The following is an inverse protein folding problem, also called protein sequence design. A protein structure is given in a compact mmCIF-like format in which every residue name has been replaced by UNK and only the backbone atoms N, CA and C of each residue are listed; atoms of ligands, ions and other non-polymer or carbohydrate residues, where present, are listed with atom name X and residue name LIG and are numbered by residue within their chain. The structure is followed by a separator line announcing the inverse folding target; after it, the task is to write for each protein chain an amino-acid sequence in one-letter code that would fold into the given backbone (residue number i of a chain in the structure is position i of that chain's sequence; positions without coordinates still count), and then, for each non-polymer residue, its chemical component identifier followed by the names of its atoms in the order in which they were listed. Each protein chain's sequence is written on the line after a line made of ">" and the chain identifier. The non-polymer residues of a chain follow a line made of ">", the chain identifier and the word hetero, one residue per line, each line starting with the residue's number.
data_IF_118627624575
#
_entry.id   IF_118627624575
#
_cell.length_a   1.000
_cell.length_b   1.000
_cell.length_c   1.000
_cell.angle_alpha   90.00
_cell.angle_beta   90.00
_cell.angle_gamma   90.00
#
_symmetry.space_group_name_H-M   'P 1'
#
loop_
_entity.id
_entity.type
_entity.pdbx_description
1 polymer ?
#
# COMPACT_ATOMS: atom_id res chain seq x y z
N UNK A 1 0.06 -4.74 20.19
CA UNK A 1 -0.03 -4.99 18.83
C UNK A 1 -1.02 -4.14 17.97
N UNK A 2 -0.22 -3.19 17.84
CA UNK A 2 -1.15 -2.23 17.16
C UNK A 2 -1.54 -2.84 15.46
N UNK A 3 -2.08 -3.33 14.86
CA UNK A 3 -2.21 -3.82 13.80
C UNK A 3 -2.40 -2.92 12.17
N UNK A 4 -2.44 -1.28 12.81
CA UNK A 4 -2.93 -0.49 12.25
C UNK A 4 -2.00 0.57 11.70
N UNK A 5 -2.34 1.39 10.85
CA UNK A 5 -1.25 2.14 10.26
C UNK A 5 -1.50 3.99 10.79
N UNK A 6 0.19 4.18 11.08
CA UNK A 6 -0.20 5.41 12.20
C UNK A 6 -0.59 6.31 10.76
N UNK A 7 -1.13 7.35 11.34
CA UNK A 7 -1.26 8.49 10.14
C UNK A 7 -0.40 9.17 9.46
N UNK A 8 1.19 9.54 9.88
CA UNK A 8 1.72 9.94 9.26
C UNK A 8 2.37 8.88 8.26
N UNK A 9 2.48 7.81 7.74
CA UNK A 9 2.45 6.91 6.93
C UNK A 9 1.32 6.51 6.42
N UNK A 10 0.12 6.98 6.35
CA UNK A 10 -0.82 7.27 5.50
C UNK A 10 -0.82 7.90 5.13
N UNK A 11 -0.88 9.27 5.61
CA UNK A 11 -0.64 10.30 4.77
C UNK A 11 0.64 10.63 3.87
N UNK A 12 1.83 10.38 3.64
CA UNK A 12 2.22 9.73 3.17
C UNK A 12 2.63 8.80 1.59
N UNK A 13 1.71 7.74 2.31
CA UNK A 13 1.42 6.53 1.25
C UNK A 13 -0.16 7.22 0.36
N UNK A 14 -0.86 7.76 0.49
CA UNK A 14 -1.80 8.97 0.02
C UNK A 14 -1.65 9.99 -1.06
N UNK A 15 -0.34 10.79 -0.40
CA UNK A 15 0.33 11.51 -1.26
C UNK A 15 1.38 10.71 -2.69
N UNK A 16 1.23 9.60 -2.28
CA UNK A 16 1.95 8.73 -3.70
C UNK A 16 0.76 7.87 -3.99
N UNK A 17 0.20 7.70 -3.84
CA UNK A 17 -0.66 6.46 -4.05
C UNK A 17 -2.18 7.15 -4.68
N UNK A 18 -2.83 8.38 -4.35
CA UNK A 18 -3.85 8.88 -5.01
C UNK A 18 -3.69 9.68 -6.46
N UNK A 19 -2.77 10.46 -6.46
CA UNK A 19 -2.35 10.57 -7.68
C UNK A 19 -1.88 9.67 -8.74
N UNK A 20 -1.72 8.98 -8.57
CA UNK A 20 -1.57 7.60 -9.71
C UNK A 20 -3.11 7.03 -9.82
N UNK A 21 -3.19 7.37 -11.32
CA UNK A 21 -4.32 6.72 -12.34
C UNK A 21 -4.12 4.72 -12.41
N UNK A 22 -3.34 4.61 -11.81
CA UNK A 22 -3.19 3.56 -11.92
C UNK A 22 -3.14 2.33 -9.72
N UNK A 23 -2.94 2.90 -9.33
CA UNK A 23 -2.93 1.77 -7.94
C UNK A 23 -4.03 2.53 -7.38
N UNK A 24 -4.55 1.70 -6.81
CA UNK A 24 -5.25 2.59 -5.30
C UNK A 24 -5.40 1.79 -4.05
N UNK A 25 -5.52 3.04 -2.85
CA UNK A 25 -5.36 3.07 -1.68
C UNK A 25 -6.78 3.39 -1.10
N UNK A 26 -6.77 2.26 -0.43
CA UNK A 26 -8.03 2.28 0.72
C UNK A 26 -8.52 1.48 2.01
N UNK A 27 -9.31 1.73 2.82
CA UNK A 27 -9.64 0.82 3.85
C UNK A 27 -10.34 -0.59 3.62
N UNK A 28 -10.42 -1.20 4.94
CA UNK A 28 -10.74 -2.53 3.91
C UNK A 28 -11.67 -2.42 3.79
N UNK A 29 -13.17 -1.75 4.23
CA UNK A 29 -14.49 -1.97 3.99
C UNK A 29 -14.70 -0.99 2.85
N UNK A 30 -14.05 0.22 2.63
CA UNK A 30 -14.39 0.90 1.67
C UNK A 30 -13.97 1.07 0.89
N UNK A 31 -14.75 1.86 -0.79
CA UNK A 31 -13.59 2.05 -1.77
C UNK A 31 -12.38 3.21 -1.64
N UNK A 32 -11.54 2.72 -2.52
CA UNK A 32 -10.62 3.92 -2.67
C UNK A 32 -11.25 5.12 -2.37
N UNK A 33 -9.18 5.56 -2.07
CA UNK A 33 -9.23 7.21 -1.53
C UNK A 33 -9.94 7.75 -3.50
N UNK A 34 -10.64 9.06 -3.46
CA UNK A 34 -10.71 9.67 -4.24
C UNK A 34 -9.42 10.61 -4.66
N UNK A 35 -9.37 11.51 -3.55
CA UNK A 35 -8.89 12.75 -3.50
C UNK A 35 -7.54 12.31 -2.00
N UNK A 36 -6.80 13.26 -2.11
CA UNK A 36 -5.49 13.28 -0.95
C UNK A 36 -6.36 13.90 0.24
N UNK A 37 -7.20 14.85 0.43
CA UNK A 37 -7.66 15.37 0.95
C UNK A 37 -9.12 14.34 1.83
N UNK A 38 -9.52 13.23 1.40
CA UNK A 38 -10.37 12.20 1.83
C UNK A 38 -9.74 11.30 2.51
N UNK A 39 -8.44 11.13 1.81
CA UNK A 39 -7.34 9.57 2.76
C UNK A 39 -6.83 10.65 3.67
N UNK A 40 -6.34 12.14 3.80
CA UNK A 40 -5.82 12.50 5.21
C UNK A 40 -6.75 12.63 6.42
N UNK A 41 -8.13 13.07 5.79
CA UNK A 41 -9.35 13.20 6.64
C UNK A 41 -9.67 11.78 7.49
N UNK A 42 -9.55 10.72 6.88
CA UNK A 42 -9.79 9.58 7.09
C UNK A 42 -9.06 9.39 8.20
N UNK A 43 -7.77 8.84 7.44
CA UNK A 43 -6.40 8.41 8.46
C UNK A 43 -6.64 9.51 9.72
N UNK A 44 -6.90 10.82 10.17
CA UNK A 44 -6.90 11.67 11.45
C UNK A 44 -7.83 10.84 12.21
N UNK A 45 -8.82 10.32 11.83
CA UNK A 45 -9.70 9.57 12.65
C UNK A 45 -9.88 8.35 12.48
N UNK A 46 -9.42 7.76 11.65
CA UNK A 46 -9.21 6.01 12.25
C UNK A 46 -7.48 5.65 11.76
N UNK A 47 -7.18 4.68 12.62
CA UNK A 47 -6.30 3.62 12.88
C UNK A 47 -5.71 2.21 12.34
N UNK A 48 -6.59 1.87 11.26
CA UNK A 48 -6.67 0.53 10.59
C UNK A 48 -5.60 0.49 9.69
N UNK A 49 -5.06 -0.99 9.24
CA UNK A 49 -4.57 -1.45 8.13
C UNK A 49 -5.44 -0.79 6.70
N UNK A 50 -4.56 -0.09 6.16
CA UNK A 50 -4.92 0.27 4.84
C UNK A 50 -4.44 -0.89 3.49
N UNK A 51 -4.97 -0.76 2.35
CA UNK A 51 -4.76 -2.39 1.46
C UNK A 51 -4.53 -1.30 0.31
N UNK A 52 -3.48 -1.53 -0.12
CA UNK A 52 -3.07 -1.47 -2.10
C UNK A 52 -3.79 -2.08 -2.92
N UNK A 53 -4.43 -1.94 -3.53
CA UNK A 53 -4.71 -2.42 -5.13
C UNK A 53 -3.48 -2.26 -6.43
N UNK A 54 -2.22 -3.42 -6.47
CA UNK A 54 -1.68 -3.25 -7.25
C UNK A 54 -1.98 -3.56 -8.53
N UNK A 55 -2.12 -3.37 -9.70
CA UNK A 55 -1.98 -3.35 -11.15
C UNK A 55 -1.03 -4.26 -11.89
N UNK A 56 -1.07 -5.61 -12.14
CA UNK A 56 -0.41 -6.55 -12.69
C UNK A 56 -0.67 -5.85 -14.17
N UNK A 57 1.33 -5.69 -14.71
CA UNK A 57 1.37 -5.00 -16.22
C UNK A 57 0.64 -5.70 -17.19
N UNK A 58 0.39 -7.25 -17.19
CA UNK A 58 0.09 -8.20 -18.50
C UNK A 58 -1.25 -8.61 -17.76
N UNK A 59 -1.93 -8.44 -16.55
CA UNK A 59 -3.26 -8.90 -16.73
C UNK A 59 -4.20 -7.90 -16.19
N UNK A 60 -5.36 -7.63 -15.90
CA UNK A 60 -6.76 -7.20 -15.47
C UNK A 60 -6.62 -7.37 -13.74
N UNK A 61 -6.20 -8.36 -13.84
CA UNK A 61 -5.77 -8.41 -12.33
C UNK A 61 -4.73 -7.31 -11.43
N UNK A 62 -4.63 -7.30 -9.97
CA UNK A 62 -4.18 -6.83 -9.16
C UNK A 62 -3.74 -7.85 -8.15
N UNK A 63 -2.76 -7.55 -7.81
CA UNK A 63 -2.67 -7.74 -5.68
C UNK A 63 -2.80 -6.87 -4.84
N UNK A 64 -3.55 -7.48 -3.96
CA UNK A 64 -3.99 -6.94 -2.46
C UNK A 64 -2.96 -6.82 -1.21
N UNK A 65 -2.54 -5.14 -1.29
CA UNK A 65 -1.15 -5.59 -0.31
C UNK A 65 -1.78 -4.78 0.64
N UNK A 66 -1.41 -5.37 2.13
CA UNK A 66 -1.95 -4.87 3.20
C UNK A 66 -0.81 -4.19 3.78
N UNK A 67 -0.99 -3.44 4.22
CA UNK A 67 -0.18 -1.89 5.00
C UNK A 67 -0.60 -1.44 6.16
N UNK A 68 0.34 -1.77 6.77
CA UNK A 68 0.73 -1.32 8.33
C UNK A 68 1.68 -0.84 8.81
N UNK A 69 1.83 0.04 10.49
CA UNK A 69 3.31 0.59 10.80
C UNK A 69 3.49 -0.13 11.71
N UNK A 70 4.87 -0.17 11.75
CA UNK A 70 5.80 -0.96 12.71
C UNK A 70 7.09 0.34 12.69
N UNK A 71 6.44 0.84 14.26
CA UNK A 71 7.41 1.95 14.57
C UNK A 71 7.88 3.70 13.58
N UNK A 72 8.80 3.00 13.18
CA UNK A 72 9.58 4.53 12.11
C UNK A 72 9.13 3.78 10.33
N UNK A 73 8.63 2.49 10.50
CA UNK A 73 8.41 1.39 9.28
C UNK A 73 7.33 1.16 8.86
N UNK A 74 6.71 1.50 7.35
CA UNK A 74 5.64 1.39 6.76
C UNK A 74 5.53 -0.19 6.10
N UNK A 75 4.95 -0.79 6.95
CA UNK A 75 4.86 -2.68 6.19
C UNK A 75 4.08 -3.31 5.17
N UNK A 76 4.38 -3.44 4.17
CA UNK A 76 3.65 -4.20 3.09
C UNK A 76 3.82 -5.48 2.85
N UNK A 77 2.33 -6.18 2.89
CA UNK A 77 2.57 -7.77 3.51
C UNK A 77 1.24 -7.75 2.18
N UNK A 78 1.85 -9.13 1.62
CA UNK A 78 0.87 -10.19 1.03
C UNK A 78 0.74 -10.91 1.39
N UNK A 79 -1.19 -11.06 2.05
CA UNK A 79 -1.56 -11.91 2.50
C UNK A 79 -2.46 -13.02 1.58
N UNK A 80 -1.59 -14.20 1.07
CA UNK A 80 -1.90 -15.07 0.04
C UNK A 80 -0.65 -16.33 0.98
N UNK A 81 -1.65 -17.38 -0.02
CA UNK A 81 -1.68 -18.57 0.80
C UNK A 81 -0.63 -19.70 0.17
N UNK A 82 -0.27 -19.27 -1.04
CA UNK A 82 0.89 -19.48 -1.81
C UNK A 82 2.22 -19.01 -2.17
N UNK A 83 1.63 -17.88 -1.73
CA UNK A 83 2.48 -16.26 -2.40
C UNK A 83 2.88 -14.90 -1.92
N UNK A 84 2.68 -15.59 -0.20
CA UNK A 84 2.94 -14.74 0.67
C UNK A 84 4.38 -13.92 0.69
N UNK A 85 4.44 -13.12 1.28
CA UNK A 85 5.36 -11.82 1.60
C UNK A 85 5.71 -10.42 2.77
N UNK A 86 6.44 -9.96 3.41
CA UNK A 86 6.45 -9.10 3.77
C UNK A 86 7.68 -8.15 3.03
N UNK A 87 7.54 -6.54 2.90
CA UNK A 87 8.17 -5.56 2.98
C UNK A 87 8.53 -4.42 3.75
N UNK A 88 9.66 -4.01 4.49
CA UNK A 88 9.11 -2.90 5.34
C UNK A 88 10.06 -1.47 4.50
N UNK A 89 9.29 -0.63 4.70
CA UNK A 89 9.83 0.65 4.16
C UNK A 89 10.08 2.10 5.30
N UNK A 90 11.31 2.29 5.40
CA UNK A 90 11.12 3.58 6.41
C UNK A 90 10.44 4.82 5.88
N UNK A 91 10.13 5.85 6.52
CA UNK A 91 9.27 6.47 5.97
C UNK A 91 9.83 7.73 5.32
N UNK A 92 11.18 7.80 5.75
CA UNK A 92 12.13 8.60 4.93
C UNK A 92 12.10 8.52 3.59
N UNK A 93 11.92 6.71 3.28
CA UNK A 93 12.07 6.39 2.23
C UNK A 93 10.76 6.42 1.31
N UNK A 94 9.96 6.65 1.33
CA UNK A 94 8.73 6.64 0.81
C UNK A 94 8.74 6.44 -0.45
N UNK A 95 9.73 7.32 -1.23
CA UNK A 95 9.82 7.63 -2.86
C UNK A 95 10.51 6.52 -3.21
N UNK A 96 10.90 5.03 -2.79
CA UNK A 96 11.92 3.78 -3.44
C UNK A 96 10.21 3.21 -3.05
N UNK A 97 9.25 3.72 -2.64
CA UNK A 97 7.43 2.92 -2.64
C UNK A 97 7.33 2.12 -4.17
N UNK A 98 7.70 2.28 -5.28
CA UNK A 98 7.44 1.59 -6.85
C UNK A 98 7.97 0.67 -6.62
N UNK A 99 9.68 0.58 -6.26
CA UNK A 99 10.27 -0.07 -6.57
C UNK A 99 10.46 -1.42 -5.47
N UNK A 100 10.26 -0.82 -4.23
CA UNK A 100 10.28 -1.55 -3.20
C UNK A 100 8.78 -2.76 -3.31
N UNK A 101 7.31 -2.38 -3.44
CA UNK A 101 6.41 -3.24 -4.22
C UNK A 101 6.57 -3.83 -5.07
N UNK A 102 7.36 -3.44 -6.27
CA UNK A 102 7.94 -4.10 -7.12
C UNK A 102 8.93 -5.66 -6.89
N UNK A 103 9.86 -5.28 -6.33
CA UNK A 103 10.67 -6.08 -5.66
C UNK A 103 9.45 -7.42 -5.27
N UNK A 104 8.58 -6.79 -3.78
CA UNK A 104 7.71 -7.97 -3.36
C UNK A 104 6.87 -8.57 -4.31
N UNK A 105 6.63 -8.04 -5.06
CA UNK A 105 5.78 -8.73 -6.12
C UNK A 105 5.86 -9.70 -6.68
N UNK A 106 7.28 -9.31 -7.33
CA UNK A 106 8.26 -10.09 -8.33
C UNK A 106 8.83 -11.61 -7.43
N UNK A 107 8.87 -11.08 -6.03
CA UNK A 107 9.43 -12.02 -5.09
C UNK A 107 8.37 -13.09 -4.55
N UNK A 108 7.34 -12.76 -4.82
CA UNK A 108 6.47 -13.65 -4.42
C UNK A 108 5.40 -14.51 -5.33
N UNK A 109 5.12 -13.09 -6.40
CA UNK A 109 4.13 -13.99 -7.30
C UNK A 109 4.50 -14.48 -8.64
N UNK A 110 5.77 -13.48 -8.78
CA UNK A 110 6.73 -13.49 -10.29
C UNK A 110 5.90 -13.23 -11.72
N UNK A 111 4.93 -12.26 -10.76
CA UNK A 111 4.68 -10.95 -11.80
C UNK A 111 4.92 -9.30 -11.27
N UNK A 112 4.89 -8.92 -12.92
CA UNK A 112 5.28 -7.60 -13.05
C UNK A 112 4.14 -6.71 -12.72
N UNK A 113 4.70 -5.47 -11.72
CA UNK A 113 3.52 -4.15 -11.65
C UNK A 113 3.05 -3.54 -12.87
N UNK A 114 2.09 -2.82 -13.28
CA UNK A 114 2.21 -1.26 -13.62
C UNK A 114 2.78 -0.19 -12.24
N UNK A 115 3.28 1.01 -13.26
CA UNK A 115 4.11 2.07 -12.34
C UNK A 115 3.19 2.66 -11.83
N UNK A 116 3.73 3.08 -10.61
CA UNK A 116 2.91 4.07 -9.54
C UNK A 116 2.50 5.27 -10.45
#
# INVERSE_FOLDING_TARGET
>A
MSSGIDTKHGKLLAEMVVPSSSWNVQPEKQDPFKSQEAALDYLNSNNEPLYLHVPFAQSDDYVRICVTSRGDDVVFMIKDINNGGEASLHYSHIKNLDSTIRTLVSECCDQKIKAL
#
